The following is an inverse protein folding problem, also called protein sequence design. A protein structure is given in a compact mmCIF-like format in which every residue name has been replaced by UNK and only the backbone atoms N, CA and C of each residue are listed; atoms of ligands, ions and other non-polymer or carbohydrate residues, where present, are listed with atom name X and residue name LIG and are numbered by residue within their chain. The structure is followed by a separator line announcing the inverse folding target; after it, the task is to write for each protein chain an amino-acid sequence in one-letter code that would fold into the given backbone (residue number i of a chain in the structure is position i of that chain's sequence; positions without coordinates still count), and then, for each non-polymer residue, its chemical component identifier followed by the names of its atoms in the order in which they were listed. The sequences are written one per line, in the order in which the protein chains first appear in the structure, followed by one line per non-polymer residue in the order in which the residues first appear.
data_IF_650226582837
#
_entry.id   IF_650226582837
#
_cell.length_a   1.000
_cell.length_b   1.000
_cell.length_c   1.000
_cell.angle_alpha   90.00
_cell.angle_beta   90.00
_cell.angle_gamma   90.00
#
_symmetry.space_group_name_H-M   'P 1'
#
loop_
_entity.id
_entity.type
_entity.pdbx_description
1 polymer ?
#
# COMPACT_ATOMS: atom_id res chain seq x y z
N UNK A 1 20.87 -31.19 2.69
CA UNK A 1 20.69 -32.05 4.30
C UNK A 1 19.53 -31.50 5.23
N UNK A 2 18.62 -32.52 5.92
CA UNK A 2 17.71 -32.33 6.81
C UNK A 2 18.34 -32.42 8.26
N UNK A 3 17.24 -32.47 9.01
CA UNK A 3 16.89 -31.47 10.20
C UNK A 3 17.90 -31.35 11.35
N UNK A 4 17.77 -30.49 12.16
CA UNK A 4 17.65 -30.89 13.97
C UNK A 4 16.34 -29.64 14.21
N UNK A 5 15.78 -30.86 14.84
CA UNK A 5 14.80 -30.30 15.68
C UNK A 5 15.04 -30.68 17.01
N UNK A 6 14.75 -29.59 17.85
CA UNK A 6 15.02 -29.70 19.03
C UNK A 6 13.60 -28.38 19.85
N UNK A 7 12.44 -28.82 20.22
CA UNK A 7 11.13 -28.49 21.42
C UNK A 7 11.76 -28.83 22.37
N UNK A 8 12.02 -28.07 23.69
CA UNK A 8 12.52 -28.22 24.79
C UNK A 8 10.90 -28.41 25.28
N UNK A 9 9.84 -28.94 25.63
CA UNK A 9 9.10 -29.29 26.42
C UNK A 9 9.37 -28.80 28.39
N UNK A 10 8.52 -27.09 28.35
CA UNK A 10 8.37 -26.93 29.88
C UNK A 10 7.24 -27.19 30.81
N UNK A 11 6.68 -28.33 31.09
CA UNK A 11 5.48 -28.26 31.84
C UNK A 11 5.23 -27.79 33.01
N UNK A 12 4.16 -27.00 33.87
CA UNK A 12 4.50 -26.17 34.62
C UNK A 12 3.64 -25.47 34.21
N UNK A 13 1.61 -25.01 35.11
CA UNK A 13 1.36 -25.39 35.53
C UNK A 13 -0.15 -25.35 35.42
N UNK A 14 -1.04 -26.28 36.02
CA UNK A 14 -2.31 -26.14 35.80
C UNK A 14 -2.47 -25.37 36.81
N UNK A 15 -3.30 -23.69 36.87
CA UNK A 15 -4.64 -23.46 37.54
C UNK A 15 -5.79 -23.22 36.93
N UNK A 16 -6.86 -24.05 37.50
CA UNK A 16 -8.36 -23.79 37.02
C UNK A 16 -9.03 -22.96 37.51
N UNK A 17 -9.61 -21.99 36.71
CA UNK A 17 -11.02 -21.91 36.59
C UNK A 17 -11.60 -20.16 35.81
N UNK A 18 -12.43 -20.56 34.86
CA UNK A 18 -12.94 -19.61 34.63
C UNK A 18 -13.68 -19.10 33.19
N UNK A 19 -14.63 -19.58 32.60
CA UNK A 19 -15.51 -19.37 31.58
C UNK A 19 -15.11 -20.01 29.71
N UNK A 20 -15.76 -21.33 29.98
CA UNK A 20 -16.68 -21.31 29.41
C UNK A 20 -16.78 -20.63 27.77
N UNK A 21 -17.64 -21.81 27.20
CA UNK A 21 -18.05 -22.48 25.67
C UNK A 21 -17.29 -22.08 24.65
N UNK A 22 -16.21 -23.03 23.86
CA UNK A 22 -16.84 -23.87 22.44
C UNK A 22 -17.20 -22.75 20.92
N UNK A 23 -16.11 -23.27 20.21
CA UNK A 23 -16.87 -22.92 18.59
C UNK A 23 -15.63 -23.00 17.92
N UNK A 24 -15.24 -23.27 16.99
CA UNK A 24 -15.26 -23.59 15.30
C UNK A 24 -13.55 -23.40 15.34
N UNK A 25 -12.93 -24.43 14.49
CA UNK A 25 -12.97 -24.77 12.85
C UNK A 25 -12.87 -23.38 12.34
N UNK A 26 -12.31 -23.20 11.25
CA UNK A 26 -11.56 -22.45 9.89
C UNK A 26 -11.25 -20.82 10.80
N UNK A 27 -11.06 -20.17 9.83
CA UNK A 27 -10.71 -20.39 8.32
C UNK A 27 -9.41 -19.44 8.40
N UNK A 28 -8.87 -19.77 7.03
CA UNK A 28 -7.74 -18.21 6.70
C UNK A 28 -7.31 -17.39 7.02
N UNK A 29 -6.29 -17.29 7.59
CA UNK A 29 -5.45 -16.30 8.07
C UNK A 29 -5.61 -15.12 6.55
N UNK A 30 -6.60 -14.56 5.95
CA UNK A 30 -6.77 -13.39 5.01
C UNK A 30 -5.49 -12.22 6.34
N UNK A 31 -4.28 -12.07 6.01
CA UNK A 31 -3.50 -11.16 6.35
C UNK A 31 -4.59 -9.37 6.23
N UNK A 32 -4.97 -9.03 7.94
CA UNK A 32 -5.56 -8.41 7.89
C UNK A 32 -4.80 -6.75 7.02
N UNK A 33 -4.70 -6.14 6.20
CA UNK A 33 -4.00 -5.07 5.37
C UNK A 33 -4.07 -4.07 6.67
N UNK A 34 -3.22 -4.24 7.40
CA UNK A 34 -3.40 -3.36 8.47
C UNK A 34 -2.92 -2.03 7.53
N UNK A 35 -3.83 -1.48 6.99
CA UNK A 35 -3.83 0.05 6.50
C UNK A 35 -2.83 0.94 7.70
N UNK A 36 -1.94 1.44 7.13
CA UNK A 36 -1.04 2.12 7.90
C UNK A 36 -1.86 3.45 8.10
N UNK A 37 -2.53 4.24 9.47
CA UNK A 37 -2.65 5.07 9.80
C UNK A 37 -2.10 6.40 8.97
N UNK A 38 -0.93 6.25 8.43
CA UNK A 38 -0.67 7.37 7.28
C UNK A 38 -0.95 7.00 6.13
N UNK A 39 -1.76 5.92 5.19
CA UNK A 39 -2.06 5.82 4.25
C UNK A 39 -3.53 6.77 4.13
N UNK A 40 -4.31 6.49 5.22
CA UNK A 40 -5.41 7.87 5.50
C UNK A 40 -5.28 9.19 5.23
N UNK A 41 -3.77 9.81 5.42
CA UNK A 41 -3.55 11.16 5.32
C UNK A 41 -4.05 11.48 3.74
N UNK A 42 -4.05 10.93 2.92
CA UNK A 42 -4.33 10.90 1.67
C UNK A 42 -5.42 11.26 1.28
N UNK A 43 -5.90 12.60 1.38
CA UNK A 43 -7.46 13.21 0.67
C UNK A 43 -8.13 12.62 -0.35
N UNK A 44 -9.24 12.30 0.12
CA UNK A 44 -10.48 11.89 -1.15
C UNK A 44 -10.33 13.13 -2.58
N UNK A 45 -10.02 12.17 -3.95
CA UNK A 45 -9.64 12.51 -4.72
C UNK A 45 -8.02 12.94 -5.33
N UNK A 46 -7.37 12.51 -4.63
CA UNK A 46 -5.86 12.85 -4.79
C UNK A 46 -5.41 11.27 -4.79
N UNK A 47 -4.24 11.24 -5.85
CA UNK A 47 -3.14 9.77 -5.48
C UNK A 47 -1.89 10.70 -4.86
N UNK A 48 -1.04 9.88 -4.03
CA UNK A 48 -0.83 10.32 -3.05
C UNK A 48 0.46 9.37 -3.23
N UNK A 49 1.63 10.06 -2.75
CA UNK A 49 3.07 9.08 -2.84
C UNK A 49 3.88 9.05 -1.96
N UNK A 50 4.23 8.29 -1.11
CA UNK A 50 5.63 8.19 -0.11
C UNK A 50 6.92 7.94 0.04
N UNK A 51 8.12 8.88 -0.13
CA UNK A 51 9.73 8.41 0.12
C UNK A 51 9.76 7.23 0.53
N UNK A 52 8.97 6.95 1.96
CA UNK A 52 9.14 5.92 2.70
C UNK A 52 8.27 4.34 2.34
N UNK A 53 8.49 3.51 2.70
CA UNK A 53 7.76 2.02 2.92
C UNK A 53 6.21 2.11 3.93
N UNK A 54 5.20 1.47 3.43
CA UNK A 54 4.41 1.67 4.56
C UNK A 54 3.96 3.02 4.51
N UNK A 55 3.89 3.79 3.70
CA UNK A 55 3.28 4.94 3.58
C UNK A 55 3.89 5.45 4.23
N UNK A 56 5.17 6.19 4.84
CA UNK A 56 6.21 6.85 5.85
C UNK A 56 6.61 7.74 4.97
N UNK A 57 7.43 8.68 5.71
CA UNK A 57 8.51 9.64 5.33
C UNK A 57 7.53 10.88 4.57
N UNK A 58 8.23 11.95 3.82
CA UNK A 58 8.07 12.43 2.84
C UNK A 58 6.58 12.05 2.14
N UNK A 59 5.62 12.83 2.16
CA UNK A 59 4.42 12.89 1.59
C UNK A 59 4.13 13.57 -0.01
N UNK A 60 4.02 13.33 -0.86
CA UNK A 60 3.58 14.31 -1.49
C UNK A 60 2.11 13.64 -2.26
N UNK A 61 1.19 15.12 -3.41
CA UNK A 61 0.08 14.44 -3.86
C UNK A 61 -0.17 14.98 -5.13
N UNK A 62 -1.10 14.76 -6.29
CA UNK A 62 -1.04 15.15 -7.41
C UNK A 62 -2.89 14.69 -7.51
N UNK A 63 -3.65 15.80 -7.75
CA UNK A 63 -4.80 16.11 -8.65
C UNK A 63 -4.92 16.30 -10.42
N UNK A 64 -5.85 16.35 -11.24
CA UNK A 64 -5.75 16.69 -11.98
C UNK A 64 -4.90 16.30 -13.20
N UNK A 65 -5.17 16.43 -14.27
CA UNK A 65 -4.06 15.83 -15.48
C UNK A 65 -2.52 16.72 -15.15
N UNK A 66 -1.10 16.16 -15.17
CA UNK A 66 -0.29 17.14 -15.08
C UNK A 66 0.59 15.89 -16.68
N UNK A 67 1.08 17.05 -16.83
CA UNK A 67 2.10 17.39 -18.14
C UNK A 67 3.60 16.78 -17.58
N UNK A 68 3.78 17.23 -16.66
CA UNK A 68 5.22 17.25 -15.59
C UNK A 68 5.00 17.22 -14.33
N UNK A 69 5.46 16.08 -13.58
CA UNK A 69 5.71 15.44 -12.36
C UNK A 69 7.08 15.63 -11.87
N UNK A 70 8.28 15.74 -12.34
CA UNK A 70 9.48 15.72 -12.37
C UNK A 70 9.85 17.16 -11.23
N UNK A 71 9.45 17.94 -10.97
CA UNK A 71 9.40 19.34 -10.43
C UNK A 71 9.24 17.99 -8.75
N UNK A 72 8.57 17.09 -8.94
CA UNK A 72 8.28 17.01 -7.18
C UNK A 72 9.29 15.51 -7.23
N UNK A 73 9.68 16.35 -6.33
CA UNK A 73 10.89 15.01 -5.79
C UNK A 73 10.47 13.47 -4.64
N UNK A 74 9.16 13.46 -4.11
CA UNK A 74 8.78 12.12 -4.01
C UNK A 74 7.99 11.29 -4.95
N UNK A 75 7.55 11.93 -6.25
CA UNK A 75 7.19 11.68 -7.37
C UNK A 75 8.53 10.79 -8.41
N UNK A 76 9.69 10.89 -7.99
CA UNK A 76 10.64 10.49 -8.77
C UNK A 76 11.70 9.42 -7.91
N UNK A 77 10.93 9.46 -6.76
CA UNK A 77 11.96 8.38 -5.43
C UNK A 77 11.03 7.87 -4.56
N UNK A 78 9.76 7.34 -4.54
CA UNK A 78 8.79 6.22 -3.97
C UNK A 78 8.74 5.36 -3.44
N UNK A 79 7.98 4.95 -2.75
CA UNK A 79 8.54 3.19 -2.13
C UNK A 79 6.55 2.99 -1.73
N UNK A 80 5.80 3.93 -1.48
CA UNK A 80 4.49 3.25 -1.49
C UNK A 80 3.81 4.34 -2.06
N UNK A 81 2.41 4.06 -2.60
CA UNK A 81 1.57 4.91 -3.08
C UNK A 81 0.02 4.67 -2.66
N UNK A 82 -1.13 5.20 -2.81
CA UNK A 82 -1.91 5.52 -2.68
C UNK A 82 -2.89 6.25 -3.88
N UNK A 83 -3.78 5.20 -4.34
CA UNK A 83 -4.96 5.94 -5.33
C UNK A 83 -6.14 6.28 -4.24
N UNK A 84 -6.42 7.46 -3.86
CA UNK A 84 -7.10 7.77 -3.09
C UNK A 84 -8.21 9.10 -4.07
N UNK A 85 -8.23 8.37 -5.29
CA UNK A 85 -9.22 9.31 -6.34
C UNK A 85 -10.77 9.13 -6.07
N UNK A 86 -11.82 10.10 -6.20
CA UNK A 86 -12.83 10.27 -5.77
C UNK A 86 -14.03 9.09 -6.65
N UNK A 87 -13.88 9.36 -8.61
CA UNK A 87 -14.44 8.04 -9.03
C UNK A 87 -13.74 7.68 -10.16
N UNK A 88 -12.13 8.27 -10.40
CA UNK A 88 -11.87 7.40 -11.39
C UNK A 88 -10.02 6.80 -11.16
N UNK A 89 -9.78 6.14 -11.85
CA UNK A 89 -8.51 5.09 -11.81
C UNK A 89 -7.31 6.26 -12.02
N UNK A 90 -6.11 5.81 -11.96
CA UNK A 90 -5.15 6.53 -11.89
C UNK A 90 -3.97 6.21 -12.72
N UNK A 91 -3.89 7.17 -13.98
CA UNK A 91 -3.18 6.34 -15.24
C UNK A 91 -1.38 7.29 -15.18
N UNK A 92 -0.43 6.41 -14.56
CA UNK A 92 1.07 6.73 -14.78
C UNK A 92 1.51 6.72 -15.84
N UNK A 93 2.86 7.44 -15.83
CA UNK A 93 3.57 7.23 -17.83
C UNK A 93 4.93 7.68 -16.75
N UNK A 94 5.76 6.43 -17.73
CA UNK A 94 7.35 6.82 -17.40
C UNK A 94 7.85 7.84 -17.85
N UNK A 95 7.48 8.99 -19.55
CA UNK A 95 7.94 10.16 -19.27
C UNK A 95 7.11 11.20 -18.96
N UNK A 96 7.37 12.48 -19.37
CA UNK A 96 6.76 13.72 -19.51
C UNK A 96 5.61 13.52 -20.70
N UNK A 97 4.79 14.79 -20.84
CA UNK A 97 3.83 14.70 -21.43
C UNK A 97 2.92 13.16 -21.75
N UNK A 98 2.37 12.25 -20.74
CA UNK A 98 1.99 11.46 -21.32
C UNK A 98 2.67 10.53 -21.99
N UNK A 99 3.98 10.29 -22.35
CA UNK A 99 5.15 9.50 -23.05
C UNK A 99 5.30 8.48 -22.20
N UNK A 100 5.89 6.95 -23.16
CA UNK A 100 6.74 6.22 -22.51
C UNK A 100 5.44 5.02 -21.95
N UNK A 101 6.03 3.92 -21.12
CA UNK A 101 5.28 3.04 -20.57
C UNK A 101 4.17 3.77 -19.68
N UNK A 102 3.28 2.84 -19.52
CA UNK A 102 2.11 3.74 -18.64
C UNK A 102 1.41 2.37 -17.78
N UNK A 103 1.02 2.84 -16.55
CA UNK A 103 0.09 1.30 -16.15
C UNK A 103 -1.16 2.17 -15.02
N UNK A 104 -1.96 1.41 -14.91
CA UNK A 104 -3.69 2.10 -14.05
C UNK A 104 -3.32 1.44 -12.72
N UNK A 105 -3.48 2.46 -11.76
CA UNK A 105 -4.05 2.12 -10.43
C UNK A 105 -5.33 2.17 -10.12
N UNK A 106 -6.68 1.40 -9.76
CA UNK A 106 -7.36 1.09 -9.79
C UNK A 106 -7.78 2.20 -8.19
N UNK A 107 -8.76 2.82 -8.66
CA UNK A 107 -9.53 3.73 -7.00
C UNK A 107 -9.73 2.72 -6.40
N UNK A 108 -8.72 3.09 -4.68
CA UNK A 108 -8.93 2.53 -3.71
C UNK A 108 -7.95 1.94 -3.39
N UNK A 109 -6.78 1.62 -4.98
CA UNK A 109 -5.72 0.40 -4.78
C UNK A 109 -4.75 1.57 -3.86
N UNK A 110 -3.81 0.94 -2.94
CA UNK A 110 -2.36 1.09 -2.00
C UNK A 110 -1.57 0.48 -2.37
N UNK A 111 -0.22 0.46 -2.24
CA UNK A 111 0.66 -1.09 -2.45
C UNK A 111 2.11 -0.31 -1.67
N UNK A 112 3.07 -0.75 -1.30
CA UNK A 112 4.22 -0.55 -0.74
C UNK A 112 4.82 -1.57 -1.16
N UNK A 113 6.69 -1.46 -1.48
CA UNK A 113 7.41 -2.50 -1.79
C UNK A 113 9.27 -2.00 -1.19
N UNK A 114 10.28 -2.53 -1.69
CA UNK A 114 10.86 -2.29 -1.35
C UNK A 114 11.79 -1.85 -2.78
N UNK A 115 11.14 -1.28 -3.69
CA UNK A 115 11.69 -0.70 -5.00
C UNK A 115 11.49 0.89 -4.87
N UNK A 116 12.29 1.23 -5.64
CA UNK A 116 12.43 3.05 -5.85
C UNK A 116 11.62 2.69 -7.12
N UNK A 117 9.62 3.57 -7.02
CA UNK A 117 9.51 3.93 -8.14
C UNK A 117 9.34 5.42 -8.96
N UNK A 118 8.85 5.72 -9.70
CA UNK A 118 9.01 7.44 -10.20
C UNK A 118 7.75 7.35 -11.47
N UNK A 119 7.01 8.37 -11.74
CA UNK A 119 6.32 8.89 -12.41
C UNK A 119 6.70 10.05 -12.78
N UNK A 120 6.48 10.42 -14.20
CA UNK A 120 6.73 11.58 -14.55
C UNK A 120 5.49 12.37 -15.48
N UNK A 121 4.62 11.99 -15.56
CA UNK A 121 2.78 12.12 -15.73
C UNK A 121 2.18 11.77 -15.89
N UNK A 122 0.95 11.91 -15.74
CA UNK A 122 -0.18 11.22 -15.34
C UNK A 122 -1.83 11.66 -16.01
N UNK A 123 -2.39 11.21 -16.27
CA UNK A 123 -4.25 11.11 -16.44
C UNK A 123 -4.58 10.55 -15.37
N UNK A 124 -5.83 10.95 -15.49
CA UNK A 124 -7.00 10.15 -14.81
C UNK A 124 -8.04 9.42 -16.00
N UNK A 125 -8.42 8.32 -15.56
CA UNK A 125 -9.43 7.30 -16.26
C UNK A 125 -10.28 6.71 -16.12
N UNK A 126 -10.98 5.84 -16.72
CA UNK A 126 -12.31 4.96 -16.36
C UNK A 126 -13.18 5.47 -14.99
N UNK A 127 -13.61 7.09 -15.41
CA UNK A 127 -14.03 7.73 -14.10
C UNK A 127 -15.55 7.07 -14.14
N UNK A 128 -16.23 6.72 -12.76
CA UNK A 128 -17.31 6.77 -12.09
C UNK A 128 -17.95 7.01 -10.93
#
# INVERSE_FOLDING_TARGET
MRMTRKFAAVAGGIALTGGLLAGAAGTAGAAAEVTPKAASSCPSGWFCVWSGKNYTGHMQKVAGKNADLTKFSVFQDFKSWYNHGKSCDFRWYAKKNYGGSSGIVPRGYKATDNLHHYIKSNTWVNCR
#
